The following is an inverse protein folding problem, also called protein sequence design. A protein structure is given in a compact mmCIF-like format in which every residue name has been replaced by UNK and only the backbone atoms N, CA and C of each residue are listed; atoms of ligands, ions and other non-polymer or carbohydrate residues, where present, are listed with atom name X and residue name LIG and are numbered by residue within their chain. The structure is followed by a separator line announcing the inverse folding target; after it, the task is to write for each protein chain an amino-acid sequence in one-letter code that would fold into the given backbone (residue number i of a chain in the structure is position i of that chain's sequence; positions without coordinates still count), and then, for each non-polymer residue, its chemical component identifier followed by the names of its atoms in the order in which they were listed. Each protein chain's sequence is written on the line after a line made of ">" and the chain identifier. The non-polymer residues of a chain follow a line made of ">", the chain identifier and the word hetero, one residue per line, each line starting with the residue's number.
data_IF_244730531901
#
_entry.id   IF_244730531901
#
_cell.length_a   1.000
_cell.length_b   1.000
_cell.length_c   1.000
_cell.angle_alpha   90.00
_cell.angle_beta   90.00
_cell.angle_gamma   90.00
#
_symmetry.space_group_name_H-M   'P 1'
#
loop_
_entity.id
_entity.type
_entity.pdbx_description
1 polymer ?
#
# COMPACT_ATOMS: atom_id res chain seq x y z
N UNK A 1 2.34 -13.11 -25.03
CA UNK A 1 3.54 -14.19 -23.67
C UNK A 1 2.62 -14.51 -22.81
N UNK A 2 2.73 -16.00 -22.53
CA UNK A 2 2.17 -16.35 -21.09
C UNK A 2 2.58 -15.68 -19.77
N UNK A 3 1.98 -14.89 -18.86
CA UNK A 3 2.81 -15.00 -18.02
C UNK A 3 1.71 -15.38 -16.70
N UNK A 4 3.04 -16.13 -16.06
CA UNK A 4 2.75 -16.70 -14.82
C UNK A 4 3.17 -16.15 -13.46
N UNK A 5 2.36 -16.10 -12.75
CA UNK A 5 2.85 -15.86 -11.26
C UNK A 5 3.33 -16.37 -9.73
N UNK A 6 4.21 -16.04 -9.27
CA UNK A 6 4.85 -17.18 -8.12
C UNK A 6 4.02 -16.78 -6.99
N UNK A 7 4.15 -17.34 -6.23
CA UNK A 7 3.09 -17.59 -4.72
C UNK A 7 3.73 -18.45 -4.23
N UNK A 8 4.42 -17.79 -2.87
CA UNK A 8 5.07 -18.70 -2.02
C UNK A 8 4.15 -19.82 -1.33
N UNK A 9 4.61 -21.15 -1.33
CA UNK A 9 4.06 -22.16 -0.21
C UNK A 9 4.07 -21.39 1.29
N UNK A 10 5.49 -20.57 1.37
CA UNK A 10 5.10 -20.51 2.73
C UNK A 10 3.49 -19.86 3.35
N UNK A 11 2.68 -18.83 2.17
CA UNK A 11 1.67 -18.42 2.64
C UNK A 11 0.90 -19.13 3.47
N UNK A 12 0.99 -20.70 2.89
CA UNK A 12 0.19 -21.38 3.72
C UNK A 12 0.54 -21.95 5.13
N UNK A 13 1.75 -21.98 5.43
CA UNK A 13 2.79 -22.15 6.45
C UNK A 13 2.69 -21.20 7.41
N UNK A 14 3.16 -20.49 7.17
CA UNK A 14 4.24 -19.43 8.46
C UNK A 14 3.22 -17.89 7.77
N UNK A 15 2.48 -17.41 6.83
CA UNK A 15 1.93 -16.19 6.87
C UNK A 15 0.42 -16.29 8.13
N UNK A 16 0.33 -15.46 9.14
CA UNK A 16 0.18 -15.13 10.31
C UNK A 16 -1.31 -14.26 9.33
N UNK A 17 -1.17 -13.45 8.47
CA UNK A 17 -2.33 -12.73 7.72
C UNK A 17 -3.19 -13.86 6.98
N UNK A 18 -2.95 -14.56 6.31
CA UNK A 18 -3.39 -15.46 5.55
C UNK A 18 -4.11 -16.21 6.24
N UNK A 19 -3.27 -16.70 7.70
CA UNK A 19 -4.84 -17.15 8.72
C UNK A 19 -5.70 -16.62 8.97
N UNK A 20 -5.98 -15.16 8.74
CA UNK A 20 -6.70 -14.27 9.72
C UNK A 20 -7.93 -14.71 8.42
N UNK A 21 -7.84 -14.57 7.02
CA UNK A 21 -8.77 -14.26 6.20
C UNK A 21 -9.79 -15.72 6.32
N UNK A 22 -10.80 -15.91 6.69
CA UNK A 22 -11.70 -16.75 6.92
C UNK A 22 -12.47 -17.17 5.62
N UNK A 23 -12.33 -16.21 4.84
CA UNK A 23 -13.75 -16.61 3.75
C UNK A 23 -12.92 -16.91 2.62
N UNK A 24 -13.45 -17.79 1.82
CA UNK A 24 -13.16 -18.24 0.57
C UNK A 24 -13.23 -17.52 -0.57
N UNK A 25 -14.16 -16.65 -0.66
CA UNK A 25 -14.40 -15.48 -1.67
C UNK A 25 -12.88 -14.37 -1.57
N UNK A 26 -12.78 -14.11 -0.69
CA UNK A 26 -11.24 -13.76 -0.43
C UNK A 26 -10.20 -14.05 -0.47
N UNK A 27 -10.37 -15.45 -0.18
CA UNK A 27 -8.62 -16.05 -0.12
C UNK A 27 -8.69 -16.73 -2.24
N UNK A 28 -9.84 -16.86 -2.57
CA UNK A 28 -9.84 -16.75 -4.43
C UNK A 28 -9.84 -15.48 -5.15
N UNK A 29 -9.83 -13.75 -4.21
CA UNK A 29 -9.87 -12.72 -5.32
C UNK A 29 -8.36 -12.61 -5.17
N UNK A 30 -7.73 -12.92 -3.60
CA UNK A 30 -5.92 -12.49 -3.52
C UNK A 30 -5.61 -13.86 -4.76
N UNK A 31 -6.04 -14.87 -4.96
CA UNK A 31 -5.09 -15.30 -5.83
C UNK A 31 -5.21 -14.75 -7.25
N UNK A 32 -6.04 -14.43 -7.66
CA UNK A 32 -6.69 -13.85 -8.98
C UNK A 32 -5.87 -12.38 -9.27
N UNK A 33 -5.85 -11.79 -7.35
CA UNK A 33 -5.14 -10.51 -7.66
C UNK A 33 -3.52 -10.81 -8.23
N UNK A 34 -2.92 -11.69 -7.45
CA UNK A 34 -2.14 -12.04 -8.12
C UNK A 34 -2.00 -12.56 -9.58
N UNK A 35 -2.50 -13.28 -10.25
CA UNK A 35 -2.38 -14.19 -11.53
C UNK A 35 -3.27 -12.96 -12.75
N UNK A 36 -4.16 -12.17 -12.49
CA UNK A 36 -4.89 -11.59 -12.93
C UNK A 36 -4.46 -10.82 -14.56
N UNK A 37 -4.23 -10.71 -15.53
CA UNK A 37 -4.14 -9.72 -16.53
C UNK A 37 -3.43 -8.66 -16.89
N UNK A 38 -3.97 -8.03 -15.49
CA UNK A 38 -3.92 -6.85 -14.97
C UNK A 38 -2.46 -6.53 -13.98
N UNK A 39 -1.77 -7.67 -13.00
CA UNK A 39 -1.15 -7.89 -12.44
C UNK A 39 0.46 -7.10 -13.01
N UNK A 40 0.89 -6.66 -12.11
CA UNK A 40 2.52 -6.58 -12.61
C UNK A 40 3.50 -6.66 -11.34
N UNK A 41 4.78 -7.49 -12.22
CA UNK A 41 5.18 -7.41 -10.99
C UNK A 41 5.93 -6.54 -9.44
N UNK A 42 5.56 -5.57 -9.38
CA UNK A 42 5.67 -4.84 -8.31
C UNK A 42 4.33 -5.33 -7.67
N UNK A 43 3.33 -5.75 -7.87
CA UNK A 43 2.45 -6.16 -7.12
C UNK A 43 1.29 -4.81 -7.12
N UNK A 44 1.62 -3.81 -7.46
CA UNK A 44 1.06 -2.49 -7.58
C UNK A 44 0.32 -2.14 -8.84
N UNK A 45 -1.14 -1.82 -9.04
CA UNK A 45 -1.50 -1.66 -10.56
C UNK A 45 -3.30 -1.23 -10.02
N UNK A 46 -3.39 -0.60 -11.12
CA UNK A 46 -4.88 0.03 -11.54
C UNK A 46 -6.03 -1.43 -11.89
N UNK A 47 -6.56 -1.87 -10.94
CA UNK A 47 -7.40 -2.78 -11.15
C UNK A 47 -9.02 -2.31 -11.36
N UNK A 48 -9.97 -1.16 -12.33
CA UNK A 48 -11.55 -1.54 -12.11
C UNK A 48 -12.00 -2.80 -11.86
N UNK A 49 -12.71 -2.56 -10.90
CA UNK A 49 -13.97 -3.50 -10.54
C UNK A 49 -14.09 -4.13 -11.60
N UNK A 50 -15.26 -3.70 -12.41
CA UNK A 50 -16.12 -4.23 -13.61
C UNK A 50 -14.96 -5.54 -14.30
N UNK A 51 -13.26 -5.49 -14.25
CA UNK A 51 -13.09 -6.63 -14.92
C UNK A 51 -12.88 -7.80 -13.72
N UNK A 52 -12.41 -7.53 -12.37
CA UNK A 52 -13.20 -8.31 -11.55
C UNK A 52 -14.21 -9.62 -11.56
N UNK A 53 -15.37 -8.35 -11.59
CA UNK A 53 -16.62 -9.25 -11.70
C UNK A 53 -16.92 -9.67 -12.94
N UNK A 54 -16.74 -9.43 -14.18
CA UNK A 54 -16.51 -10.56 -15.24
C UNK A 54 -15.32 -11.73 -15.18
N UNK A 55 -14.32 -11.38 -14.53
CA UNK A 55 -13.14 -12.52 -14.98
C UNK A 55 -13.96 -13.85 -13.63
N UNK A 56 -14.30 -13.31 -12.36
CA UNK A 56 -14.83 -14.04 -11.47
C UNK A 56 -16.45 -14.58 -11.77
N UNK A 57 -17.49 -13.85 -12.67
CA UNK A 57 -18.30 -13.83 -12.10
C UNK A 57 -19.29 -13.64 -11.20
N UNK A 58 -18.75 -12.16 -10.48
CA UNK A 58 -19.08 -11.96 -9.10
C UNK A 58 -19.72 -10.98 -9.13
N UNK A 59 -21.01 -10.39 -8.07
CA UNK A 59 -21.29 -9.26 -8.25
C UNK A 59 -20.57 -8.02 -7.84
N UNK A 60 -20.98 -7.10 -7.89
CA UNK A 60 -20.03 -5.77 -6.89
C UNK A 60 -19.96 -5.77 -5.95
N UNK A 61 -20.89 -6.13 -4.97
CA UNK A 61 -20.85 -6.20 -3.50
C UNK A 61 -19.76 -7.73 -2.83
N UNK A 62 -19.89 -8.53 -3.82
CA UNK A 62 -18.99 -9.61 -3.45
C UNK A 62 -17.56 -9.70 -4.04
N UNK A 63 -17.11 -8.63 -4.46
CA UNK A 63 -15.76 -8.07 -4.93
C UNK A 63 -15.66 -6.91 -4.04
N UNK A 64 -16.34 -6.25 -3.75
CA UNK A 64 -15.99 -5.46 -2.77
C UNK A 64 -16.18 -5.67 -1.12
N UNK A 65 -16.83 -6.84 -0.79
CA UNK A 65 -16.47 -7.10 0.29
C UNK A 65 -15.43 -7.72 0.57
N UNK A 66 -15.12 -9.12 -1.01
CA UNK A 66 -13.81 -9.99 -0.43
C UNK A 66 -12.60 -8.71 -0.58
N UNK A 67 -12.15 -7.75 -1.39
CA UNK A 67 -11.60 -6.89 -1.05
C UNK A 67 -11.21 -5.83 0.33
N UNK A 68 -12.66 -5.86 1.17
CA UNK A 68 -12.19 -5.11 2.08
C UNK A 68 -11.29 -6.26 3.58
N UNK A 69 -12.07 -7.27 3.31
CA UNK A 69 -11.49 -8.56 4.23
C UNK A 69 -9.88 -8.63 3.72
N UNK A 70 -9.50 -8.71 2.96
CA UNK A 70 -7.98 -8.65 2.56
C UNK A 70 -7.14 -7.44 2.99
N UNK A 71 -8.18 -6.26 2.40
CA UNK A 71 -7.23 -5.01 3.82
C UNK A 71 -7.24 -4.74 4.70
N UNK A 72 -8.26 -5.54 5.68
CA UNK A 72 -8.18 -5.89 6.88
C UNK A 72 -7.09 -6.85 7.48
N UNK A 73 -6.80 -7.70 7.21
CA UNK A 73 -5.76 -8.55 7.03
C UNK A 73 -4.44 -8.12 6.66
N UNK A 74 -4.39 -7.24 5.99
CA UNK A 74 -2.90 -6.55 5.46
C UNK A 74 -2.20 -6.97 4.65
N UNK A 75 -3.40 -7.94 3.67
CA UNK A 75 -2.35 -8.45 2.16
C UNK A 75 -2.62 -7.86 1.05
N UNK A 76 -3.33 -6.50 1.93
CA UNK A 76 -3.83 -5.58 0.31
C UNK A 76 -4.14 -4.21 0.73
N UNK A 77 -3.55 -3.53 -0.01
CA UNK A 77 -3.66 -2.07 0.37
C UNK A 77 -4.60 -1.86 -0.83
N UNK A 78 -6.02 -0.98 -0.98
CA UNK A 78 -6.96 -0.88 -1.67
C UNK A 78 -7.32 0.38 -1.82
N UNK A 79 -7.68 1.30 -2.65
CA UNK A 79 -7.64 2.55 -3.24
C UNK A 79 -8.94 2.76 -3.82
N UNK A 80 -10.37 2.60 -3.49
CA UNK A 80 -11.81 2.35 -4.47
C UNK A 80 -11.75 3.86 -5.01
N UNK A 81 -11.46 5.25 -4.65
CA UNK A 81 -11.32 6.38 -5.69
C UNK A 81 -10.45 6.16 -7.13
N UNK A 82 -8.84 5.98 -7.18
CA UNK A 82 -8.08 5.43 -7.90
C UNK A 82 -8.75 4.07 -8.81
N UNK A 83 -9.63 3.22 -8.11
CA UNK A 83 -8.87 1.71 -8.61
C UNK A 83 -7.79 0.73 -8.69
N UNK A 84 -7.00 1.71 -7.47
CA UNK A 84 -5.34 1.09 -7.33
C UNK A 84 -5.23 -0.10 -5.98
N UNK A 85 -5.01 -1.21 -6.79
CA UNK A 85 -4.56 -2.55 -5.45
C UNK A 85 -3.16 -2.48 -6.02
N UNK A 86 -2.46 -2.59 -4.52
CA UNK A 86 -1.30 -3.02 -4.14
C UNK A 86 -1.48 -4.50 -3.30
N UNK A 87 -0.68 -5.52 -3.88
CA UNK A 87 -0.53 -6.40 -2.97
C UNK A 87 0.46 -7.15 -2.04
N UNK A 88 0.22 -6.61 -1.20
CA UNK A 88 2.12 -6.93 0.22
C UNK A 88 2.56 -7.66 -0.25
N UNK A 89 3.70 -7.19 0.26
CA UNK A 89 5.24 -8.24 -0.25
C UNK A 89 5.43 -9.00 -1.46
N UNK A 90 4.20 -8.87 -2.66
CA UNK A 90 4.87 -9.01 -3.73
C UNK A 90 6.33 -9.02 -4.23
N UNK A 91 6.75 -7.70 -4.51
CA UNK A 91 8.16 -7.39 -5.14
C UNK A 91 9.34 -8.48 -3.71
N UNK A 92 8.71 -8.85 -2.84
CA UNK A 92 9.52 -10.09 -1.99
C UNK A 92 9.44 -10.88 -2.23
N UNK A 93 8.25 -11.34 -2.56
CA UNK A 93 7.96 -13.15 -3.41
C UNK A 93 8.64 -13.68 -4.67
N UNK A 94 8.63 -12.47 -5.69
CA UNK A 94 9.15 -12.52 -6.84
C UNK A 94 10.08 -11.51 -6.94
N UNK A 95 11.81 -10.91 -6.58
CA UNK A 95 12.22 -10.05 -6.36
C UNK A 95 12.99 -10.38 -7.80
N UNK A 96 13.14 -8.85 -8.72
CA UNK A 96 13.55 -9.00 -9.87
C UNK A 96 15.22 -9.14 -9.52
N UNK A 97 15.36 -9.96 -10.80
CA UNK A 97 16.34 -11.04 -10.80
C UNK A 97 17.83 -10.19 -11.42
N UNK A 98 17.68 -8.99 -12.53
CA UNK A 98 18.20 -8.63 -13.24
C UNK A 98 18.10 -7.08 -13.52
N UNK A 99 19.04 -5.81 -13.68
CA UNK A 99 18.74 -4.24 -13.57
C UNK A 99 17.49 -4.34 -14.63
N UNK A 100 17.51 -4.51 -15.66
CA UNK A 100 16.33 -4.25 -16.92
C UNK A 100 14.71 -4.71 -15.96
N UNK A 101 14.96 -5.67 -15.62
CA UNK A 101 13.38 -6.10 -14.73
C UNK A 101 13.48 -4.87 -13.78
N UNK A 102 14.58 -4.86 -13.00
CA UNK A 102 14.23 -3.61 -11.62
C UNK A 102 13.84 -2.23 -12.00
N UNK A 103 14.83 -2.01 -13.68
CA UNK A 103 14.03 -0.52 -13.92
C UNK A 103 12.97 -0.73 -14.97
N UNK A 104 12.13 -1.65 -15.13
CA UNK A 104 10.77 -2.15 -15.88
C UNK A 104 9.80 -1.98 -14.31
N UNK A 105 9.92 -2.48 -12.95
CA UNK A 105 9.04 -2.12 -12.32
C UNK A 105 9.10 -0.81 -11.76
N UNK A 106 10.29 -0.10 -11.61
CA UNK A 106 10.38 1.35 -11.10
C UNK A 106 9.23 2.24 -12.45
N UNK A 107 9.47 2.07 -13.82
CA UNK A 107 8.75 2.28 -14.88
C UNK A 107 7.48 2.48 -14.30
N UNK A 108 6.67 1.15 -14.33
CA UNK A 108 5.06 0.71 -13.82
C UNK A 108 4.57 1.59 -12.76
N UNK A 109 5.64 1.78 -11.94
CA UNK A 109 5.33 2.66 -10.44
C UNK A 109 5.11 4.57 -11.22
N UNK A 110 6.01 4.50 -11.96
CA UNK A 110 6.12 5.81 -12.59
C UNK A 110 4.18 6.24 -13.06
N UNK A 111 3.64 5.20 -13.69
CA UNK A 111 2.77 4.95 -14.73
C UNK A 111 1.26 5.04 -13.75
N UNK A 112 1.17 5.02 -12.45
CA UNK A 112 0.27 4.71 -11.56
C UNK A 112 0.43 6.53 -11.05
N UNK A 113 -1.05 6.66 -10.30
CA UNK A 113 -1.40 8.45 -9.84
C UNK A 113 -0.84 8.14 -8.22
N UNK A 114 -0.39 9.08 -7.82
CA UNK A 114 0.04 9.11 -6.14
C UNK A 114 -0.97 8.40 -5.72
N UNK A 115 -0.70 7.90 -4.34
CA UNK A 115 -1.79 7.77 -3.87
C UNK A 115 -0.97 6.36 -2.41
N UNK A 116 -1.90 6.27 -1.67
CA UNK A 116 -1.07 5.13 -0.68
C UNK A 116 -0.86 3.66 -0.95
N UNK A 117 -1.21 3.18 -1.48
CA UNK A 117 -0.45 1.86 -2.06
C UNK A 117 0.09 2.00 -3.11
N UNK A 118 0.45 3.36 -3.87
CA UNK A 118 1.74 3.00 -4.41
C UNK A 118 3.16 3.93 -3.55
N UNK A 119 3.10 4.59 -2.58
CA UNK A 119 4.01 4.90 -1.76
C UNK A 119 4.34 3.68 -0.85
N UNK A 120 3.38 2.86 -0.44
CA UNK A 120 3.81 1.66 0.08
C UNK A 120 4.63 0.49 -0.61
N UNK A 121 4.32 0.19 -2.17
CA UNK A 121 4.71 -0.41 -2.86
C UNK A 121 6.43 0.14 -3.14
N UNK A 122 6.22 1.45 -3.38
CA UNK A 122 7.60 2.47 -3.65
C UNK A 122 8.92 1.88 -2.41
N UNK A 123 8.01 2.32 -0.98
CA UNK A 123 9.12 1.79 -0.16
C UNK A 123 9.52 0.37 -0.05
N UNK A 124 8.60 -1.24 -0.32
CA UNK A 124 8.81 -2.08 -0.14
C UNK A 124 10.29 -2.14 -1.29
N UNK A 125 9.92 -1.97 -2.72
CA UNK A 125 10.61 -1.81 -3.61
C UNK A 125 11.97 -1.54 -3.81
N UNK A 126 11.97 -0.06 -2.95
CA UNK A 126 13.23 0.33 -2.81
C UNK A 126 14.13 -0.78 -2.08
N UNK A 127 13.16 -1.43 -0.48
CA UNK A 127 14.07 -2.52 0.47
C UNK A 127 14.68 -3.08 -0.56
N UNK A 128 13.74 -4.10 -1.52
CA UNK A 128 13.95 -4.96 -2.04
C UNK A 128 15.12 -4.90 -3.34
N UNK A 129 15.19 -3.38 -3.89
CA UNK A 129 16.25 -3.13 -4.98
C UNK A 129 17.40 -3.58 -4.24
N UNK A 130 17.55 -2.42 -2.96
CA UNK A 130 18.78 -2.49 -2.64
C UNK A 130 19.70 -3.55 -1.64
N UNK A 131 18.83 -4.70 -1.48
CA UNK A 131 19.18 -6.36 -0.81
C UNK A 131 20.35 -6.76 -2.18
N UNK A 132 20.11 -6.61 -3.20
CA UNK A 132 20.99 -6.96 -4.43
C UNK A 132 21.55 -5.97 -4.41
N UNK A 133 23.34 -5.95 -4.82
CA UNK A 133 24.26 -5.08 -4.76
C UNK A 133 24.46 -4.81 -6.24
N UNK A 134 24.43 -5.44 -7.19
CA UNK A 134 24.40 -5.41 -8.95
C UNK A 134 23.26 -4.57 -9.44
N UNK A 135 21.81 -4.24 -8.63
CA UNK A 135 20.88 -4.60 -9.34
C UNK A 135 20.68 -2.74 -8.39
N UNK A 136 21.50 -2.71 -7.05
CA UNK A 136 21.23 -1.48 -6.19
C UNK A 136 22.68 -0.33 -7.40
N UNK A 137 23.60 -0.98 -7.45
CA UNK A 137 24.58 -0.26 -8.36
C UNK A 137 23.39 0.05 -9.71
N UNK A 138 23.65 -0.39 -10.35
CA UNK A 138 22.54 -0.47 -12.14
C UNK A 138 21.43 0.69 -11.80
N UNK A 139 20.68 0.38 -10.85
CA UNK A 139 19.31 1.01 -11.10
C UNK A 139 19.54 2.56 -9.87
N UNK A 140 20.80 2.95 -9.55
CA UNK A 140 21.10 4.16 -8.35
C UNK A 140 19.95 5.23 -8.45
N UNK A 141 20.33 5.91 -9.63
CA UNK A 141 18.95 6.52 -9.74
C UNK A 141 18.19 6.49 -9.64
N UNK A 142 17.00 5.25 -10.12
CA UNK A 142 15.50 5.35 -10.21
C UNK A 142 15.47 4.87 -8.80
N UNK A 143 16.25 4.41 -8.05
CA UNK A 143 16.08 4.36 -6.50
C UNK A 143 16.20 5.66 -5.61
N UNK A 144 17.29 6.39 -5.78
CA UNK A 144 17.28 7.52 -5.36
C UNK A 144 16.44 8.25 -5.35
N UNK A 145 15.79 7.99 -7.16
CA UNK A 145 14.21 9.18 -7.37
C UNK A 145 13.44 8.69 -6.34
N UNK A 146 12.91 7.11 -6.56
CA UNK A 146 12.07 6.53 -5.79
C UNK A 146 11.90 7.00 -4.30
N UNK A 147 12.86 7.08 -3.92
CA UNK A 147 13.31 7.41 -2.31
C UNK A 147 12.88 8.59 -1.72
N UNK A 148 12.96 9.56 -2.70
CA UNK A 148 12.82 10.84 -2.70
C UNK A 148 11.42 11.38 -2.53
N UNK A 149 10.44 10.40 -3.40
CA UNK A 149 9.14 10.71 -3.49
C UNK A 149 8.67 10.47 -2.76
N UNK A 150 8.97 9.12 -1.65
CA UNK A 150 8.05 8.60 -0.77
C UNK A 150 8.56 9.55 -0.08
N UNK A 151 9.63 10.11 0.47
CA UNK A 151 9.97 11.15 1.69
C UNK A 151 9.01 12.12 1.39
N UNK A 152 8.86 13.07 0.19
CA UNK A 152 8.16 13.86 -0.08
C UNK A 152 6.66 13.54 0.29
N UNK A 153 6.24 12.82 -0.28
CA UNK A 153 4.64 12.44 0.28
C UNK A 153 4.52 11.91 1.45
N UNK A 154 5.56 11.25 2.81
CA UNK A 154 4.96 11.14 4.10
C UNK A 154 5.19 12.44 4.41
N UNK A 155 6.24 13.41 4.28
CA UNK A 155 6.19 14.89 4.77
C UNK A 155 4.67 15.62 4.57
N UNK A 156 4.06 15.33 3.21
CA UNK A 156 2.64 16.86 2.75
C UNK A 156 1.95 15.52 3.52
N UNK A 157 1.86 14.28 3.62
CA UNK A 157 0.62 13.51 4.89
C UNK A 157 0.60 14.18 6.06
N UNK A 158 2.01 14.10 6.99
CA UNK A 158 2.36 14.56 7.88
C UNK A 158 1.65 16.14 8.05
N UNK A 159 2.00 17.14 7.20
CA UNK A 159 2.07 18.60 7.24
C UNK A 159 0.43 18.63 7.77
N UNK A 160 -0.26 17.77 6.45
CA UNK A 160 -2.12 17.76 6.32
C UNK A 160 -2.72 17.25 7.79
N UNK A 161 -2.23 16.36 8.38
CA UNK A 161 -2.67 15.72 9.45
C UNK A 161 -2.35 17.00 11.19
N UNK A 162 -1.95 17.08 11.08
CA UNK A 162 -1.10 18.68 11.67
C UNK A 162 -1.96 19.50 11.30
N UNK A 163 -2.52 20.56 10.33
CA UNK A 163 -2.65 21.39 10.28
C UNK A 163 -4.42 21.11 10.21
N UNK A 164 -4.95 19.99 9.99
CA UNK A 164 -6.47 19.73 10.58
C UNK A 164 -6.57 19.48 12.17
N UNK A 165 -5.71 19.60 12.59
CA UNK A 165 -5.33 19.43 14.12
C UNK A 165 -5.82 21.02 15.29
N UNK A 166 -4.58 21.58 14.27
CA UNK A 166 -5.05 22.95 14.47
C UNK A 166 -6.29 23.40 14.09
N UNK A 167 -6.78 23.54 12.97
CA UNK A 167 -7.87 23.98 12.53
C UNK A 167 -8.96 23.28 13.79
N UNK A 168 -9.24 22.26 14.07
CA UNK A 168 -9.78 21.67 14.95
C UNK A 168 -10.18 22.37 16.19
N UNK A 169 -8.69 22.46 16.87
CA UNK A 169 -8.41 22.86 18.09
C UNK A 169 -8.67 24.55 18.04
N UNK A 170 -8.83 25.37 17.10
CA UNK A 170 -8.87 26.85 17.35
C UNK A 170 -10.50 26.90 16.99
N UNK A 171 -11.48 26.05 16.22
CA UNK A 171 -13.02 26.04 16.31
C UNK A 171 -13.89 25.32 17.85
N UNK A 172 -13.24 24.57 18.45
CA UNK A 172 -13.34 24.42 19.81
C UNK A 172 -13.26 25.77 20.84
N UNK A 173 -12.34 27.13 20.20
CA UNK A 173 -12.09 27.93 21.77
C UNK A 173 -13.14 28.96 22.18
N UNK A 174 -14.30 28.65 21.54
CA UNK A 174 -15.60 30.01 21.05
C UNK A 174 -16.75 29.70 21.71
N UNK A 175 -16.58 28.53 22.34
CA UNK A 175 -18.11 28.58 22.67
C UNK A 175 -18.15 28.05 24.19
N UNK A 176 -17.78 29.27 25.13
CA UNK A 176 -18.57 29.56 26.47
C UNK A 176 -19.71 30.15 26.41
N UNK A 177 -20.72 29.58 25.69
CA UNK A 177 -22.05 29.89 26.08
C UNK A 177 -22.80 28.82 26.80
N UNK A 178 -23.88 29.07 27.22
CA UNK A 178 -25.17 28.17 28.09
C UNK A 178 -25.91 28.02 27.07
N UNK A 179 -26.20 26.84 26.46
CA UNK A 179 -27.44 26.91 26.23
C UNK A 179 -28.37 25.34 26.22
N UNK A 180 -28.69 24.76 26.93
CA UNK A 180 -29.91 23.37 27.23
C UNK A 180 -30.37 23.28 25.72
N UNK A 181 -30.33 21.82 25.43
CA UNK A 181 -31.26 21.36 24.13
C UNK A 181 -30.61 20.30 23.92
N UNK A 182 -31.19 19.25 23.92
CA UNK A 182 -31.51 17.62 23.67
C UNK A 182 -31.45 18.05 21.82
N UNK A 183 -30.77 16.80 21.29
CA UNK A 183 -31.13 17.03 19.57
C UNK A 183 -29.65 15.54 19.18
N UNK A 184 -30.62 14.61 19.09
CA UNK A 184 -29.58 13.36 18.47
C UNK A 184 -29.25 13.81 17.09
N UNK A 185 -27.77 13.04 16.74
CA UNK A 185 -27.63 13.32 16.00
C UNK A 185 -26.20 13.30 15.04
N UNK A 186 -25.25 12.74 16.25
CA UNK A 186 -23.26 12.30 15.80
C UNK A 186 -23.10 11.45 14.49
N UNK A 187 -23.21 11.70 13.32
CA UNK A 187 -22.40 10.98 12.56
C UNK A 187 -21.42 10.49 12.97
N UNK A 188 -21.01 9.37 13.62
CA UNK A 188 -19.29 8.90 14.35
C UNK A 188 -18.66 8.89 12.73
N UNK A 189 -17.86 9.20 12.51
CA UNK A 189 -16.50 8.94 11.13
C UNK A 189 -16.10 7.94 12.13
N UNK A 190 -15.87 6.28 11.41
CA UNK A 190 -14.81 5.53 12.14
C UNK A 190 -13.14 6.01 12.88
N UNK A 191 -12.85 6.32 13.47
CA UNK A 191 -11.37 6.57 13.97
C UNK A 191 -10.72 5.51 13.80
N UNK A 192 -11.28 4.37 13.49
CA UNK A 192 -10.07 3.51 13.24
C UNK A 192 -9.02 3.51 12.02
N UNK A 193 -9.21 4.35 11.05
CA UNK A 193 -8.22 4.20 10.06
C UNK A 193 -7.18 5.09 10.57
N UNK A 194 -7.09 6.23 11.09
CA UNK A 194 -5.91 7.15 11.77
C UNK A 194 -5.11 6.30 12.73
N UNK A 195 -5.84 5.66 13.49
CA UNK A 195 -5.30 4.73 14.85
C UNK A 195 -4.27 3.73 13.76
N UNK A 196 -5.11 2.99 12.94
CA UNK A 196 -4.31 1.76 12.50
C UNK A 196 -3.07 2.67 11.69
N UNK A 197 -3.03 3.44 10.98
CA UNK A 197 -2.13 4.12 10.00
C UNK A 197 -1.04 5.01 11.47
N UNK A 198 -1.47 5.28 12.42
CA UNK A 198 -0.04 6.19 13.38
C UNK A 198 0.29 4.67 13.94
N UNK A 199 -0.03 3.67 14.10
CA UNK A 199 0.16 2.75 15.21
C UNK A 199 1.45 1.97 13.71
N UNK A 200 1.08 1.60 12.64
CA UNK A 200 1.90 1.02 11.40
C UNK A 200 3.15 1.80 11.12
N UNK A 201 3.44 3.39 11.48
CA UNK A 201 4.06 4.50 10.96
C UNK A 201 4.70 4.47 11.70
N UNK A 202 4.47 4.04 13.47
CA UNK A 202 5.26 4.32 14.64
C UNK A 202 6.40 2.74 14.70
N UNK A 203 5.57 1.67 13.96
CA UNK A 203 6.17 0.56 14.02
C UNK A 203 7.40 0.49 13.09
N UNK A 204 6.96 0.93 11.34
CA UNK A 204 8.08 1.16 10.54
C UNK A 204 9.35 2.45 11.05
N UNK A 205 8.87 3.19 11.37
CA UNK A 205 9.74 3.90 12.22
C UNK A 205 10.88 3.37 13.09
N UNK A 206 10.23 2.47 14.26
CA UNK A 206 11.61 1.41 15.17
C UNK A 206 12.07 0.32 14.20
N UNK A 207 11.89 0.22 13.00
CA UNK A 207 13.04 -0.55 11.89
C UNK A 207 13.76 0.48 11.18
N UNK A 208 14.69 0.97 11.85
CA UNK A 208 15.68 1.67 11.78
C UNK A 208 16.05 1.14 10.27
N UNK A 209 15.94 2.37 9.14
CA UNK A 209 16.21 2.16 7.77
C UNK A 209 18.10 2.74 7.62
N UNK A 210 18.83 1.61 7.78
CA UNK A 210 20.35 1.61 8.08
C UNK A 210 21.09 2.84 6.59
N UNK A 211 21.18 4.19 7.09
CA UNK A 211 21.39 5.05 6.33
C UNK A 211 22.48 4.54 5.67
N UNK A 212 22.50 4.00 4.45
CA UNK A 212 23.77 3.99 3.85
C UNK A 212 24.15 5.17 3.37
N UNK A 213 25.28 5.45 4.19
CA UNK A 213 26.16 6.03 4.09
C UNK A 213 27.45 5.41 2.97
N UNK A 214 26.76 6.11 1.44
CA UNK A 214 28.10 5.64 0.26
C UNK A 214 29.36 6.69 0.74
N UNK A 215 30.01 5.92 -0.13
CA UNK A 215 31.33 6.47 0.38
C UNK A 215 31.68 7.36 -0.85
N UNK A 216 32.19 8.39 -0.29
CA UNK A 216 32.47 9.67 -1.84
C UNK A 216 33.57 9.09 -1.73
N UNK A 217 33.79 8.74 -3.03
CA UNK A 217 35.23 8.57 -3.64
C UNK A 217 36.21 9.74 -3.45
N UNK A 218 37.11 9.72 -3.03
CA UNK A 218 38.14 10.45 -3.31
C UNK A 218 39.00 10.30 -4.37
#
# INVERSE_FOLDING_TARGET
>A
MSRYARINSSLWLSSRKWRQVQDDAARLLYFYLHTCPHSRGTGCYVLPLPYAMADLGWPKDKVSTALTALSDCGLIVWDETEHIVYCTGAARQDPPRNPSQAQGHISDLDSIPDCLPKLLCQQELVAVLSENPKIAIACREGIERVSRLCRDSLYTVSTQSAESVDTVLSQCGDLSGSGSGSGSGVVAVPVSLTTALGAELKQLGAVGIPFLEFPTDQ
#
